data_IF_446179308159
#
_entry.id   IF_446179308159
#
_cell.length_a   1.000
_cell.length_b   1.000
_cell.length_c   1.000
_cell.angle_alpha   90.00
_cell.angle_beta   90.00
_cell.angle_gamma   90.00
#
_symmetry.space_group_name_H-M   'P 1'
#
loop_
_entity.id
_entity.type
_entity.pdbx_description
1 polymer ?
#
# COMPACT_ATOMS: atom_id res chain seq x y z
N UNK A 1 -15.37 -2.18 -17.50
CA UNK A 1 -15.10 -3.03 -16.70
C UNK A 1 -15.35 -2.33 -15.26
N UNK A 2 -15.76 -3.52 -14.06
CA UNK A 2 -15.95 -3.13 -12.85
C UNK A 2 -15.01 -2.43 -11.77
N UNK A 3 -14.48 -1.33 -11.56
CA UNK A 3 -14.14 -1.07 -10.45
C UNK A 3 -14.56 -0.75 -8.86
N UNK A 4 -14.44 -1.71 -8.09
CA UNK A 4 -15.36 -1.63 -6.72
C UNK A 4 -14.65 -1.88 -5.38
N UNK A 5 -13.19 -1.02 -5.97
CA UNK A 5 -12.48 -0.15 -4.68
C UNK A 5 -12.47 1.22 -5.21
N UNK A 6 -13.04 2.21 -4.75
CA UNK A 6 -13.54 3.34 -4.33
C UNK A 6 -12.56 3.85 -3.31
N UNK A 7 -11.90 4.55 -3.27
CA UNK A 7 -11.43 5.61 -2.17
C UNK A 7 -12.77 6.87 -2.09
N UNK A 8 -12.12 6.93 -0.71
CA UNK A 8 -13.43 7.96 -0.12
C UNK A 8 -12.88 9.46 0.01
N UNK A 9 -11.92 9.37 0.28
CA UNK A 9 -11.17 11.06 0.07
C UNK A 9 -10.90 11.67 -1.52
N UNK A 10 -10.78 10.89 -2.25
CA UNK A 10 -11.02 11.50 -3.83
C UNK A 10 -11.74 10.74 -4.88
N UNK A 11 -12.74 9.80 -4.86
CA UNK A 11 -13.63 9.55 -5.29
C UNK A 11 -13.02 8.47 -6.63
N UNK A 12 -12.19 8.44 -6.49
CA UNK A 12 -10.72 7.19 -7.70
C UNK A 12 -11.53 6.03 -6.84
N UNK A 13 -11.56 5.54 -8.16
CA UNK A 13 -11.89 3.92 -8.28
C UNK A 13 -11.11 2.97 -8.94
N UNK A 14 -10.85 1.90 -8.51
CA UNK A 14 -9.57 0.69 -8.82
C UNK A 14 -10.54 -0.35 -8.62
N UNK A 15 -9.55 -1.06 -9.88
CA UNK A 15 -9.95 -2.61 -10.27
C UNK A 15 -9.67 -4.08 -9.17
N UNK A 16 -8.27 -3.45 -8.10
CA UNK A 16 -8.15 -4.21 -6.98
C UNK A 16 -7.85 -3.19 -5.89
N UNK A 17 -8.19 -4.06 -4.74
CA UNK A 17 -7.41 -3.68 -3.40
C UNK A 17 -6.43 -3.19 -3.22
N UNK A 18 -5.05 -3.36 -3.86
CA UNK A 18 -4.20 -3.56 -3.83
C UNK A 18 -3.54 -2.00 -3.89
N UNK A 19 -4.11 -1.80 -5.58
CA UNK A 19 -4.41 -0.70 -5.99
C UNK A 19 -5.25 0.59 -5.70
N UNK A 20 -6.18 0.36 -4.74
CA UNK A 20 -6.35 1.05 -3.95
C UNK A 20 -5.65 1.57 -2.62
N UNK A 21 -5.12 0.69 -1.92
CA UNK A 21 -4.44 0.56 -0.53
C UNK A 21 -3.31 1.23 -0.53
N UNK A 22 -2.47 1.23 -1.95
CA UNK A 22 -1.37 1.93 -2.88
C UNK A 22 -1.67 3.42 -3.00
N UNK A 23 -2.91 3.49 -3.36
CA UNK A 23 -3.34 4.77 -3.11
C UNK A 23 -3.80 5.45 -2.30
N UNK A 24 -4.20 5.13 -1.01
CA UNK A 24 -4.37 5.74 0.36
C UNK A 24 -3.08 6.06 0.99
N UNK A 25 -1.98 5.39 0.87
CA UNK A 25 -0.89 5.84 1.16
C UNK A 25 -0.10 7.35 0.24
N UNK A 26 -0.98 7.60 -0.78
CA UNK A 26 -0.43 9.00 -1.12
C UNK A 26 -1.33 10.38 -0.13
N UNK A 27 -2.54 9.82 0.22
CA UNK A 27 -3.18 10.33 1.23
C UNK A 27 -2.64 10.88 2.49
N UNK A 28 -2.63 9.41 2.83
CA UNK A 28 -2.45 9.76 4.44
C UNK A 28 -0.75 9.48 4.42
N UNK A 29 0.09 8.94 3.88
CA UNK A 29 1.92 9.10 4.22
C UNK A 29 2.02 7.93 4.62
N UNK A 30 0.62 7.37 5.36
CA UNK A 30 1.36 5.82 6.57
C UNK A 30 1.42 4.59 5.29
N UNK A 31 2.43 4.03 5.50
CA UNK A 31 3.24 2.78 4.71
C UNK A 31 2.68 1.64 5.61
N UNK A 32 1.91 0.84 5.22
CA UNK A 32 1.04 -0.22 5.99
C UNK A 32 2.29 -1.46 6.24
N UNK A 33 2.64 -1.79 5.66
CA UNK A 33 3.69 -2.84 5.46
C UNK A 33 5.60 -2.12 6.38
N UNK A 34 5.35 -2.72 7.82
CA UNK A 34 6.63 -1.97 8.21
C UNK A 34 7.71 -3.43 8.71
N UNK A 35 8.65 -2.92 8.68
CA UNK A 35 9.58 -4.09 8.98
C UNK A 35 9.46 -3.93 10.59
N UNK A 36 9.47 -5.42 10.79
CA UNK A 36 9.90 -5.20 12.69
C UNK A 36 11.21 -5.06 12.79
N UNK A 37 12.06 -5.32 12.45
CA UNK A 37 13.90 -5.45 13.02
C UNK A 37 14.05 -3.76 12.93
N UNK A 38 13.87 -3.29 11.72
CA UNK A 38 14.34 -1.51 11.37
C UNK A 38 13.38 -0.84 11.64
N UNK A 39 12.28 -1.02 11.68
CA UNK A 39 10.83 -0.31 11.95
C UNK A 39 11.01 0.58 10.50
N UNK A 40 11.53 0.17 9.50
CA UNK A 40 10.91 1.10 8.11
C UNK A 40 9.89 0.21 7.15
N UNK A 41 9.18 1.49 6.86
CA UNK A 41 7.93 0.86 5.93
C UNK A 41 8.03 1.14 4.54
N UNK A 42 7.17 0.17 3.87
CA UNK A 42 7.19 0.52 2.55
C UNK A 42 5.90 0.07 2.53
N UNK A 43 5.42 0.49 0.50
CA UNK A 43 4.27 1.07 0.03
C UNK A 43 3.39 -0.60 -0.01
N UNK A 44 3.99 -1.74 -0.02
CA UNK A 44 3.45 -3.17 -0.66
C UNK A 44 4.36 -3.71 -0.04
N UNK A 45 3.98 -5.17 0.23
CA UNK A 45 4.15 -6.42 0.65
C UNK A 45 5.59 -6.69 0.12
N UNK A 46 5.51 -6.86 -1.47
CA UNK A 46 6.59 -7.37 -1.89
C UNK A 46 8.08 -6.70 -1.69
N UNK A 47 8.03 -5.34 -1.36
CA UNK A 47 9.23 -4.47 -1.25
C UNK A 47 9.41 -4.99 0.12
N UNK A 48 8.60 -5.02 1.13
CA UNK A 48 8.94 -5.54 2.20
C UNK A 48 9.61 -7.06 2.33
N UNK A 49 9.29 -8.11 1.74
CA UNK A 49 10.01 -9.35 1.78
C UNK A 49 11.12 -9.18 1.24
N UNK A 50 11.50 -8.47 -0.27
CA UNK A 50 12.19 -8.52 -0.48
C UNK A 50 13.40 -7.01 0.35
N UNK A 51 12.73 -6.26 1.13
CA UNK A 51 14.01 -6.24 2.69
C UNK A 51 14.12 -6.83 3.12
N UNK A 52 13.37 -7.87 3.67
CA UNK A 52 13.33 -8.84 4.43
C UNK A 52 14.73 -9.88 4.55
N UNK A 53 14.87 -9.85 3.25
CA UNK A 53 15.75 -11.07 2.56
C UNK A 53 17.00 -10.67 2.67
N UNK A 54 17.16 -9.03 2.69
CA UNK A 54 18.46 -8.45 2.60
C UNK A 54 18.88 -8.35 3.75
N UNK A 55 17.78 -8.37 4.92
CA UNK A 55 18.33 -7.91 6.41
C UNK A 55 19.50 -9.08 6.73
#
# INVERSE_FOLDING_TARGET
GVRPYKCLECEKSFNNSFCLICHQITHTGERPYRCRKCLKSFRDCSNLIVHQRLH
#
